data_IF_469718442967
#
_entry.id   IF_469718442967
#
_cell.length_a   1.000
_cell.length_b   1.000
_cell.length_c   1.000
_cell.angle_alpha   90.00
_cell.angle_beta   90.00
_cell.angle_gamma   90.00
#
_symmetry.space_group_name_H-M   'P 1'
#
loop_
_entity.id
_entity.type
_entity.pdbx_description
1 polymer ?
#
# COMPACT_ATOMS: atom_id res chain seq x y z
N UNK A 1 -2.13 -20.78 -9.08
CA UNK A 1 -2.84 -19.57 -9.42
C UNK A 1 -1.80 -19.15 -10.59
N UNK A 2 -2.04 -19.02 -12.34
CA UNK A 2 -1.51 -18.17 -13.07
C UNK A 2 -1.29 -16.69 -12.18
N UNK A 3 0.01 -15.77 -12.42
CA UNK A 3 0.38 -15.35 -11.97
C UNK A 3 -0.74 -13.63 -12.91
N UNK A 4 -1.58 -13.71 -12.94
CA UNK A 4 -2.34 -12.55 -13.92
C UNK A 4 -1.30 -11.29 -13.02
N UNK A 5 -0.62 -10.56 -14.21
CA UNK A 5 0.25 -9.49 -13.77
C UNK A 5 -1.01 -8.38 -13.58
N UNK A 6 -0.19 -7.78 -11.75
CA UNK A 6 -0.57 -6.53 -11.57
C UNK A 6 -1.04 -5.76 -12.72
N UNK A 7 -2.42 -5.29 -12.77
CA UNK A 7 -2.59 -4.08 -13.54
C UNK A 7 -1.57 -2.71 -12.96
N UNK A 8 -1.33 -1.73 -13.73
CA UNK A 8 -0.36 -0.37 -13.20
C UNK A 8 -0.85 0.21 -12.76
N UNK A 9 -1.73 -0.36 -11.81
CA UNK A 9 -2.58 0.71 -10.49
C UNK A 9 -2.30 -0.36 -9.35
N UNK A 10 -2.41 -1.44 -9.25
CA UNK A 10 -2.42 -2.28 -8.34
C UNK A 10 -1.11 -2.19 -8.18
N UNK A 11 -0.16 -2.43 -9.48
CA UNK A 11 1.49 -2.50 -8.69
C UNK A 11 2.11 -1.10 -7.87
N UNK A 12 1.57 0.41 -8.46
CA UNK A 12 1.68 0.98 -8.33
C UNK A 12 1.42 1.04 -6.10
N UNK A 13 -0.18 0.02 -5.80
CA UNK A 13 -0.52 0.31 -4.61
C UNK A 13 0.36 -0.72 -4.09
N UNK A 14 0.63 -1.76 -4.26
CA UNK A 14 2.11 -2.62 -3.73
C UNK A 14 2.94 -2.30 -3.77
N UNK A 15 3.80 -1.36 -4.94
CA UNK A 15 5.29 -0.83 -4.63
C UNK A 15 5.40 0.12 -3.27
N UNK A 16 4.20 0.91 -3.12
CA UNK A 16 4.25 2.03 -2.33
C UNK A 16 3.57 1.23 -0.70
N UNK A 17 3.53 0.05 -0.95
CA UNK A 17 3.21 -0.32 0.29
C UNK A 17 4.41 -1.25 0.93
N UNK A 18 5.32 -2.12 -0.25
CA UNK A 18 6.74 -2.61 0.08
C UNK A 18 7.66 -1.14 0.57
N UNK A 19 7.41 -0.12 -0.02
CA UNK A 19 8.22 0.86 0.24
C UNK A 19 7.92 1.49 1.73
N UNK A 20 7.09 1.83 2.02
CA UNK A 20 6.75 1.95 3.69
C UNK A 20 7.06 1.11 4.05
N UNK A 21 6.29 -0.81 3.67
CA UNK A 21 6.97 -1.32 5.00
C UNK A 21 8.56 -1.78 4.98
N UNK A 22 9.54 -1.24 4.24
CA UNK A 22 10.86 -1.40 4.52
C UNK A 22 11.10 -0.08 5.32
N UNK A 23 10.46 0.62 6.39
CA UNK A 23 11.06 1.36 6.94
C UNK A 23 10.34 0.38 8.70
N UNK A 24 10.23 -0.56 8.79
CA UNK A 24 9.40 -1.21 9.67
C UNK A 24 9.36 -2.54 9.78
N UNK A 25 9.94 -3.06 11.12
CA UNK A 25 10.54 -4.84 11.05
C UNK A 25 8.52 -5.77 10.68
N UNK A 26 8.93 -6.70 10.22
CA UNK A 26 7.80 -7.90 10.17
C UNK A 26 7.42 -7.92 11.31
N UNK A 27 8.40 -8.26 12.54
CA UNK A 27 8.50 -8.35 13.38
C UNK A 27 7.15 -7.55 13.90
N UNK A 28 7.40 -6.41 14.27
CA UNK A 28 6.17 -5.22 14.35
C UNK A 28 4.72 -5.66 13.62
N UNK A 29 4.96 -5.88 12.27
CA UNK A 29 3.62 -5.58 11.41
C UNK A 29 3.16 -6.84 11.66
N UNK A 30 3.86 -8.12 12.27
CA UNK A 30 3.11 -9.21 12.48
C UNK A 30 2.11 -9.29 13.91
N UNK A 31 3.11 -7.81 15.12
CA UNK A 31 2.33 -8.04 16.24
C UNK A 31 1.14 -7.37 16.03
N UNK A 32 1.22 -6.28 15.33
CA UNK A 32 -0.03 -5.43 15.42
C UNK A 32 -1.05 -5.62 14.56
N UNK A 33 -1.05 -7.21 13.30
CA UNK A 33 -1.81 -8.04 13.07
C UNK A 33 -2.32 -9.02 14.03
N UNK A 34 -1.77 -9.38 14.98
CA UNK A 34 -1.97 -10.72 15.41
C UNK A 34 -1.20 -11.89 15.38
N UNK A 35 -0.27 -12.02 14.38
CA UNK A 35 0.52 -13.29 13.80
C UNK A 35 1.72 -13.38 14.20
N UNK A 36 2.19 -14.63 14.12
CA UNK A 36 3.92 -14.75 14.25
C UNK A 36 4.67 -14.34 13.02
N UNK A 37 5.71 -13.73 13.25
CA UNK A 37 6.53 -13.21 12.69
C UNK A 37 6.90 -14.13 11.36
N UNK A 38 7.18 -15.73 12.02
CA UNK A 38 7.20 -16.59 10.34
C UNK A 38 5.80 -16.75 9.56
N UNK A 39 4.95 -16.54 9.96
CA UNK A 39 3.98 -16.44 9.32
C UNK A 39 3.19 -15.50 8.17
N UNK A 40 3.63 -14.22 9.22
CA UNK A 40 3.71 -13.10 8.70
C UNK A 40 4.68 -12.95 7.17
N UNK A 41 6.00 -13.54 7.39
CA UNK A 41 7.00 -12.90 6.81
C UNK A 41 6.66 -14.17 5.35
N UNK A 42 6.58 -15.16 5.55
CA UNK A 42 5.79 -16.09 4.18
C UNK A 42 4.36 -15.38 3.25
N UNK A 43 3.94 -14.82 4.01
CA UNK A 43 2.16 -14.50 3.59
C UNK A 43 2.63 -13.28 2.88
N UNK A 44 3.79 -12.08 3.02
CA UNK A 44 3.46 -10.77 3.32
C UNK A 44 3.31 -10.25 1.84
N UNK A 45 4.13 -10.64 0.92
CA UNK A 45 3.86 -10.61 -0.47
C UNK A 45 2.58 -10.54 -1.80
N UNK A 46 2.47 -12.12 -0.80
CA UNK A 46 1.32 -12.54 -1.52
C UNK A 46 -0.43 -11.66 -1.13
N UNK A 47 -0.45 -11.72 -0.16
CA UNK A 47 -0.72 -10.44 0.90
C UNK A 47 -1.06 -9.54 0.17
N UNK A 48 0.12 -8.98 0.48
CA UNK A 48 0.64 -7.01 -0.66
C UNK A 48 -0.19 -7.37 -2.14
N UNK A 49 -0.02 -8.11 -2.85
CA UNK A 49 -0.44 -8.09 -4.15
C UNK A 49 -2.11 -8.91 -3.94
N UNK A 50 -2.77 -9.28 -3.34
CA UNK A 50 -3.98 -9.41 -3.34
C UNK A 50 -4.72 -8.42 -2.80
N UNK A 51 -4.42 -7.57 -1.55
CA UNK A 51 -4.81 -6.04 -1.10
C UNK A 51 -4.98 -4.90 -2.14
N UNK A 52 -3.94 -4.94 -3.08
CA UNK A 52 -3.56 -3.87 -4.01
C UNK A 52 -4.79 -4.28 -5.50
N UNK A 53 -4.97 -5.53 -6.04
CA UNK A 53 -5.55 -6.13 -6.40
C UNK A 53 -7.01 -5.52 -6.15
N UNK A 54 -7.27 -5.90 -4.68
CA UNK A 54 -9.00 -5.57 -4.62
C UNK A 54 -9.05 -3.90 -4.27
N UNK A 55 -7.86 -3.22 -3.74
CA UNK A 55 -8.01 -1.81 -3.99
C UNK A 55 -8.35 -0.81 -5.54
N UNK A 56 -7.51 -2.06 -6.13
CA UNK A 56 -7.63 -1.36 -7.73
C UNK A 56 -8.99 -1.79 -8.47
N UNK A 57 -9.70 -3.04 -8.24
CA UNK A 57 -10.77 -3.54 -8.61
C UNK A 57 -12.35 -2.58 -7.92
N UNK A 58 -11.94 -2.49 -6.41
CA UNK A 58 -12.73 -1.54 -5.68
C UNK A 58 -12.35 0.51 -5.84
N UNK A 59 -12.06 0.96 -6.87
CA UNK A 59 -11.46 2.27 -7.21
C UNK A 59 -11.17 2.96 -5.69
N UNK A 60 -10.42 2.39 -5.20
CA UNK A 60 -9.89 2.85 -3.74
C UNK A 60 -8.49 3.22 -3.67
N UNK A 61 -8.29 4.49 -3.86
CA UNK A 61 -7.25 5.73 -3.99
C UNK A 61 -6.29 5.17 -2.57
N UNK A 62 -4.81 4.81 -2.62
CA UNK A 62 -4.10 4.64 -1.45
C UNK A 62 -3.00 5.64 -1.99
N UNK A 63 -2.52 6.42 -1.42
CA UNK A 63 -1.97 8.10 -1.28
C UNK A 63 -0.75 8.28 -0.50
N UNK A 64 -0.45 8.14 -0.76
CA UNK A 64 1.33 8.53 0.78
C UNK A 64 0.50 9.72 1.39
N UNK A 65 0.86 9.91 2.90
CA UNK A 65 0.51 10.98 3.66
C UNK A 65 1.39 12.12 3.00
N UNK A 66 2.20 12.27 2.97
CA UNK A 66 3.34 13.36 2.15
C UNK A 66 2.81 14.16 1.14
N UNK A 67 2.52 12.80 0.17
CA UNK A 67 1.72 13.34 -1.20
C UNK A 67 0.67 14.02 -1.04
N UNK A 68 -0.50 13.27 -0.28
CA UNK A 68 -1.93 14.29 0.49
C UNK A 68 -1.60 15.29 1.07
N UNK A 69 -0.61 15.74 1.44
CA UNK A 69 -0.27 17.15 2.35
C UNK A 69 -0.19 18.35 1.44
N UNK A 70 0.99 17.70 0.02
CA UNK A 70 0.96 18.50 -1.30
C UNK A 70 0.24 18.57 -2.35
N UNK A 71 -0.65 17.95 -2.57
CA UNK A 71 -1.71 17.68 -3.37
C UNK A 71 -2.83 18.95 -1.76
N UNK A 72 -3.05 18.93 -0.72
CA UNK A 72 -3.65 19.79 0.32
C UNK A 72 -3.31 21.35 -0.10
N UNK A 73 -1.91 21.16 -0.45
CA UNK A 73 -1.63 22.45 -0.18
C UNK A 73 -1.55 23.44 -1.49
N UNK A 74 -1.31 22.51 -2.92
CA UNK A 74 -2.10 23.12 -4.02
C UNK A 74 -3.57 23.28 -4.07
N UNK A 75 -4.14 22.42 -3.93
CA UNK A 75 -5.39 22.80 -3.71
C UNK A 75 -6.08 24.34 -2.87
N UNK A 76 -5.31 24.57 -1.66
CA UNK A 76 -5.58 25.40 -1.07
C UNK A 76 -5.35 26.84 -2.13
N UNK A 77 -3.99 26.85 -2.70
CA UNK A 77 -3.25 27.77 -3.41
C UNK A 77 -4.35 28.06 -4.72
N UNK A 78 -4.87 27.05 -5.15
CA UNK A 78 -5.76 27.18 -6.14
C UNK A 78 -7.15 27.61 -6.45
N UNK A 79 -7.94 27.82 -5.13
CA UNK A 79 -8.97 28.18 -4.28
C UNK A 79 -8.65 29.65 -3.50
N UNK A 80 -7.60 29.77 -3.50
CA UNK A 80 -7.26 31.06 -2.94
C UNK A 80 -6.99 32.40 -3.95
N UNK A 81 -6.46 31.57 -5.41
CA UNK A 81 -6.82 32.66 -6.76
C UNK A 81 -8.29 32.89 -7.23
#
# INVERSE_FOLDING_TARGET
MARNELSKNARAIADLIYRKSASRTHKDLARKIGVSESQFSRVFLQYVEWYAVICDELEIELIDEKELAAYKTLARKSLDE
#
